data_IF_149743948206
#
_entry.id   IF_149743948206
#
_cell.length_a   1.000
_cell.length_b   1.000
_cell.length_c   1.000
_cell.angle_alpha   90.00
_cell.angle_beta   90.00
_cell.angle_gamma   90.00
#
_symmetry.space_group_name_H-M   'P 1'
#
loop_
_entity.id
_entity.type
_entity.pdbx_description
1 polymer ?
#
# COMPACT_ATOMS: atom_id res chain seq x y z
N UNK A 1 -24.44 6.41 17.18
CA UNK A 1 -24.40 5.02 16.23
C UNK A 1 -24.91 4.15 16.26
N UNK A 2 -25.88 3.37 15.12
CA UNK A 2 -26.36 2.18 14.89
C UNK A 2 -25.72 0.87 15.66
N UNK A 3 -26.04 -0.31 16.69
CA UNK A 3 -25.76 -0.86 16.51
C UNK A 3 -25.71 -2.44 16.02
N UNK A 4 -24.87 -2.49 14.55
CA UNK A 4 -25.88 -3.54 14.26
C UNK A 4 -26.00 -5.09 14.74
N UNK A 5 -25.30 -5.20 16.03
CA UNK A 5 -25.50 -6.46 16.45
C UNK A 5 -27.14 -6.87 17.05
N UNK A 6 -27.64 -5.14 17.17
CA UNK A 6 -28.75 -4.85 17.72
C UNK A 6 -30.19 -5.04 17.03
N UNK A 7 -29.40 -5.86 15.48
CA UNK A 7 -30.94 -5.08 14.51
C UNK A 7 -30.50 -6.85 13.63
N UNK A 8 -31.79 -7.05 12.82
CA UNK A 8 -31.63 -8.11 11.91
C UNK A 8 -31.88 -7.53 10.95
N UNK A 9 -31.55 -7.58 9.61
CA UNK A 9 -31.44 -7.44 8.36
C UNK A 9 -32.44 -8.26 7.22
N UNK A 10 -33.00 -7.97 6.31
CA UNK A 10 -33.82 -8.88 5.08
C UNK A 10 -33.52 -8.12 4.26
N UNK A 11 -33.28 -8.62 3.09
CA UNK A 11 -33.32 -8.28 1.46
C UNK A 11 -34.86 -8.83 1.44
N UNK A 12 -35.99 -7.48 1.30
CA UNK A 12 -37.56 -7.82 0.94
C UNK A 12 -36.84 -7.54 -0.84
N UNK A 13 -36.92 -6.96 -1.49
CA UNK A 13 -36.66 -7.05 -2.99
C UNK A 13 -34.95 -6.88 -3.67
N UNK A 14 -34.50 -8.26 -4.02
CA UNK A 14 -33.72 -8.40 -4.75
C UNK A 14 -33.17 -7.73 -6.00
N UNK A 15 -32.44 -7.18 -6.67
CA UNK A 15 -31.82 -6.03 -7.70
C UNK A 15 -32.05 -7.15 -8.91
N UNK A 16 -32.65 -6.53 -9.80
CA UNK A 16 -33.42 -7.01 -11.29
C UNK A 16 -32.45 -6.89 -12.04
N UNK A 17 -32.34 -8.19 -12.71
CA UNK A 17 -31.39 -8.86 -14.04
C UNK A 17 -31.14 -7.60 -15.54
N UNK A 18 -30.77 -6.84 -15.59
CA UNK A 18 -30.27 -6.20 -16.79
C UNK A 18 -29.82 -7.29 -18.03
N UNK A 19 -30.41 -7.35 -18.89
CA UNK A 19 -30.20 -8.73 -20.06
C UNK A 19 -30.31 -10.04 -19.64
N UNK A 20 -30.50 -10.51 -18.26
CA UNK A 20 -30.02 -12.09 -17.83
C UNK A 20 -28.85 -12.10 -17.15
N UNK A 21 -28.12 -10.41 -16.99
CA UNK A 21 -26.57 -10.77 -16.41
C UNK A 21 -26.35 -10.83 -14.97
N UNK A 22 -25.65 -10.58 -14.44
CA UNK A 22 -25.41 -11.07 -12.91
C UNK A 22 -25.98 -9.52 -12.38
N UNK A 23 -26.07 -9.60 -11.10
CA UNK A 23 -26.98 -8.29 -10.45
C UNK A 23 -26.21 -7.99 -8.44
N UNK A 24 -26.11 -6.83 -8.28
CA UNK A 24 -25.81 -6.18 -7.06
C UNK A 24 -26.25 -7.31 -6.13
N UNK A 25 -25.75 -7.60 -5.20
CA UNK A 25 -26.63 -8.68 -3.90
C UNK A 25 -25.91 -7.55 -2.70
N UNK A 26 -26.82 -7.43 -2.02
CA UNK A 26 -26.65 -7.16 -0.46
C UNK A 26 -26.69 -8.32 0.06
N UNK A 27 -25.91 -8.45 1.15
CA UNK A 27 -25.17 -8.89 2.50
C UNK A 27 -26.31 -8.47 3.56
N UNK A 28 -27.65 -8.45 4.11
CA UNK A 28 -28.51 -7.99 5.05
C UNK A 28 -27.34 -8.08 7.29
N UNK A 29 -26.65 -9.16 6.84
CA UNK A 29 -26.13 -9.20 7.93
C UNK A 29 -24.88 -8.42 7.98
N UNK A 30 -23.90 -8.00 7.29
CA UNK A 30 -23.28 -7.50 7.03
C UNK A 30 -23.46 -5.69 6.86
N UNK A 31 -24.23 -5.57 6.08
CA UNK A 31 -24.69 -4.65 5.22
C UNK A 31 -23.71 -3.98 3.99
N UNK A 32 -23.05 -5.26 3.09
CA UNK A 32 -22.40 -5.06 2.65
C UNK A 32 -23.36 -5.45 1.34
N UNK A 33 -22.77 -4.45 0.05
CA UNK A 33 -23.07 -4.56 -1.30
C UNK A 33 -22.12 -4.86 -2.47
N UNK A 34 -22.40 -6.24 -2.82
CA UNK A 34 -21.44 -7.04 -4.00
C UNK A 34 -21.66 -6.70 -5.37
N UNK A 35 -21.13 -6.23 -6.15
CA UNK A 35 -21.23 -5.84 -7.13
C UNK A 35 -20.36 -7.17 -7.96
N UNK A 36 -21.00 -8.15 -8.44
CA UNK A 36 -20.47 -9.41 -9.55
C UNK A 36 -19.92 -8.83 -10.83
N UNK A 37 -19.12 -9.37 -11.45
CA UNK A 37 -18.06 -9.39 -12.33
C UNK A 37 -18.76 -9.41 -13.66
N UNK A 38 -19.25 -8.84 -14.35
CA UNK A 38 -19.99 -8.57 -15.63
C UNK A 38 -21.50 -8.48 -15.84
N UNK A 39 -21.70 -7.46 -14.49
CA UNK A 39 -22.86 -6.81 -14.30
C UNK A 39 -23.21 -6.04 -15.34
N UNK A 40 -24.21 -5.90 -15.99
CA UNK A 40 -24.02 -4.63 -16.65
C UNK A 40 -24.61 -3.54 -15.92
N UNK A 41 -23.93 -2.88 -17.42
CA UNK A 41 -24.33 -1.02 -16.92
C UNK A 41 -25.95 -0.67 -16.78
N UNK A 42 -26.51 -0.16 -15.58
CA UNK A 42 -27.46 0.05 -15.41
C UNK A 42 -27.92 0.61 -13.85
N UNK A 43 -29.30 0.88 -13.55
CA UNK A 43 -29.05 1.19 -12.37
C UNK A 43 -29.65 0.26 -11.57
N UNK A 44 -29.80 -0.83 -10.47
CA UNK A 44 -29.46 -1.26 -9.58
C UNK A 44 -30.46 -0.80 -8.23
N UNK A 45 -31.67 -1.46 -7.94
CA UNK A 45 -32.18 -1.14 -6.69
C UNK A 45 -32.49 -2.45 -5.54
N UNK A 46 -32.47 -2.35 -4.51
CA UNK A 46 -32.26 -3.67 -3.85
C UNK A 46 -32.89 -2.95 -2.58
N UNK A 47 -34.29 -3.87 -2.05
CA UNK A 47 -35.37 -3.46 -1.13
C UNK A 47 -34.60 -4.22 0.35
N UNK A 48 -34.97 -3.64 0.86
CA UNK A 48 -34.53 -3.89 2.36
C UNK A 48 -35.26 -3.83 3.69
N UNK A 49 -35.16 -4.58 4.53
CA UNK A 49 -35.83 -4.30 5.97
C UNK A 49 -35.19 -4.85 7.09
N UNK A 50 -34.87 -3.48 7.91
CA UNK A 50 -33.93 -4.26 9.08
C UNK A 50 -34.93 -4.05 10.35
N UNK A 51 -34.62 -4.96 11.34
CA UNK A 51 -35.92 -5.21 12.55
C UNK A 51 -34.82 -5.09 13.64
N UNK A 52 -35.38 -4.58 14.98
CA UNK A 52 -34.76 -4.74 16.12
C UNK A 52 -34.74 -6.02 16.63
N UNK A 53 -33.70 -6.21 17.77
CA UNK A 53 -33.24 -7.80 17.94
C UNK A 53 -34.58 -7.70 19.05
N UNK A 54 -34.49 -6.82 19.90
CA UNK A 54 -35.16 -6.86 21.40
C UNK A 54 -36.48 -6.98 21.20
N UNK A 55 -36.88 -6.18 20.02
CA UNK A 55 -38.56 -6.02 19.56
C UNK A 55 -38.79 -6.22 18.15
N UNK A 56 -38.77 -7.37 17.58
CA UNK A 56 -38.94 -7.90 16.24
C UNK A 56 -40.15 -7.18 15.41
N UNK A 57 -41.30 -6.83 16.20
CA UNK A 57 -42.18 -5.79 15.08
C UNK A 57 -41.78 -4.27 14.88
N UNK A 58 -40.36 -3.89 15.56
CA UNK A 58 -40.27 -1.92 15.03
C UNK A 58 -38.91 -2.49 13.97
N UNK A 59 -39.79 -2.80 12.80
CA UNK A 59 -38.71 -2.71 11.67
C UNK A 59 -38.86 -1.15 10.74
N UNK A 60 -38.14 -1.37 9.82
CA UNK A 60 -38.11 0.07 8.88
C UNK A 60 -37.70 -0.66 7.16
N UNK A 61 -38.14 -0.13 6.70
CA UNK A 61 -37.76 -0.40 5.13
C UNK A 61 -36.96 0.77 4.37
N UNK A 62 -35.96 0.20 3.55
CA UNK A 62 -35.24 1.23 2.73
C UNK A 62 -34.70 0.43 2.01
N UNK A 63 -34.47 1.27 0.55
CA UNK A 63 -33.93 0.65 -0.40
C UNK A 63 -32.25 1.02 -1.03
N UNK A 64 -31.54 0.32 -1.27
CA UNK A 64 -30.07 0.92 -1.58
C UNK A 64 -30.28 1.21 -3.34
N UNK A 65 -29.56 2.11 -3.73
CA UNK A 65 -29.23 2.25 -5.46
C UNK A 65 -28.29 2.10 -5.85
N UNK A 66 -27.54 1.31 -6.79
CA UNK A 66 -26.30 0.62 -7.26
C UNK A 66 -26.08 1.48 -8.52
N UNK A 67 -25.92 2.48 -9.04
CA UNK A 67 -25.19 2.53 -10.66
C UNK A 67 -23.88 1.70 -10.95
N UNK A 68 -24.04 1.24 -11.82
CA UNK A 68 -23.27 0.59 -12.81
C UNK A 68 -23.04 1.06 -13.78
N UNK A 69 -21.87 1.65 -13.78
CA UNK A 69 -21.72 2.43 -15.08
C UNK A 69 -20.95 1.37 -16.36
N UNK A 70 -20.86 1.75 -17.23
CA UNK A 70 -20.39 0.96 -18.42
C UNK A 70 -19.11 1.19 -18.81
N UNK A 71 -18.17 0.34 -19.15
CA UNK A 71 -16.85 0.66 -19.21
C UNK A 71 -16.95 1.51 -20.13
N UNK A 72 -15.80 2.80 -20.40
CA UNK A 72 -16.14 3.76 -21.54
C UNK A 72 -15.29 3.73 -22.46
N UNK A 73 -14.98 1.98 -22.92
CA UNK A 73 -14.11 1.42 -23.48
C UNK A 73 -14.15 -0.05 -23.50
N UNK A 74 -14.46 -0.75 -24.85
CA UNK A 74 -14.69 -2.05 -24.75
C UNK A 74 -13.39 -2.38 -25.15
N UNK A 75 -12.80 -3.08 -24.26
CA UNK A 75 -11.30 -4.02 -24.65
C UNK A 75 -11.52 -4.32 -26.15
N UNK A 76 -10.52 -4.09 -26.55
CA UNK A 76 -10.47 -4.97 -27.77
C UNK A 76 -9.18 -5.88 -27.92
N UNK A 77 -9.92 -7.39 -28.60
CA UNK A 77 -8.97 -8.44 -28.54
C UNK A 77 -9.55 -9.67 -27.67
N UNK A 78 -9.48 -10.42 -28.57
CA UNK A 78 -9.70 -12.39 -28.32
C UNK A 78 -7.67 -12.55 -28.17
N UNK A 79 -7.44 -12.92 -27.33
CA UNK A 79 -5.25 -12.94 -27.00
C UNK A 79 -4.88 -11.84 -26.34
N UNK A 80 -5.54 -10.67 -25.53
CA UNK A 80 -4.79 -10.10 -24.93
C UNK A 80 -3.88 -10.87 -23.67
N UNK A 81 -2.76 -10.80 -24.03
CA UNK A 81 -2.10 -10.85 -22.65
C UNK A 81 -2.16 -9.73 -21.38
N UNK A 82 -2.35 -9.89 -20.16
CA UNK A 82 -2.76 -8.64 -18.98
C UNK A 82 -1.69 -7.87 -19.39
N UNK A 83 -2.37 -6.56 -19.37
CA UNK A 83 -0.78 -4.84 -19.43
C UNK A 83 -0.53 -4.99 -18.15
N UNK A 84 0.14 -4.96 -17.40
CA UNK A 84 -0.07 -4.01 -16.01
C UNK A 84 0.93 -2.67 -16.33
N UNK A 85 0.87 -1.74 -15.84
CA UNK A 85 1.48 -0.41 -15.22
C UNK A 85 2.32 -0.36 -14.98
N UNK A 86 2.74 -1.39 -14.62
CA UNK A 86 4.35 -0.93 -13.42
C UNK A 86 5.17 -0.17 -14.46
N UNK A 87 6.26 0.44 -13.82
CA UNK A 87 7.47 1.23 -14.35
C UNK A 87 6.70 2.77 -14.45
N UNK A 88 5.86 2.74 -14.42
CA UNK A 88 5.15 4.30 -14.90
C UNK A 88 5.02 5.05 -13.04
N UNK A 89 5.21 4.90 -12.70
CA UNK A 89 5.80 5.67 -10.96
C UNK A 89 6.67 6.29 -11.32
N UNK A 90 7.78 4.83 -11.63
CA UNK A 90 9.31 4.84 -11.13
C UNK A 90 10.11 5.83 -12.15
N UNK A 91 9.55 5.74 -13.59
CA UNK A 91 10.12 6.41 -14.42
C UNK A 91 9.23 7.42 -14.75
N UNK A 92 8.18 8.03 -14.30
CA UNK A 92 7.91 9.40 -14.34
C UNK A 92 6.81 9.90 -13.13
N UNK A 93 8.13 9.89 -12.20
CA UNK A 93 7.98 10.32 -11.47
C UNK A 93 6.37 10.25 -10.42
N UNK A 94 5.49 9.53 -10.28
CA UNK A 94 4.23 9.27 -10.05
C UNK A 94 3.98 8.87 -8.32
N UNK A 95 5.00 8.95 -7.66
CA UNK A 95 4.66 8.43 -6.13
C UNK A 95 4.66 10.15 -5.44
N UNK A 96 3.28 10.37 -4.39
CA UNK A 96 3.44 11.46 -4.00
C UNK A 96 4.67 11.61 -2.60
N UNK A 97 5.44 10.32 -2.65
CA UNK A 97 6.47 10.02 -1.39
C UNK A 97 7.58 10.90 -1.79
N UNK A 98 8.01 11.19 -3.72
CA UNK A 98 8.70 11.82 -4.02
C UNK A 98 8.82 13.33 -3.93
N UNK A 99 7.45 13.52 -3.89
CA UNK A 99 7.31 15.03 -4.03
C UNK A 99 7.45 15.46 -2.53
N UNK A 100 7.24 14.95 -1.51
CA UNK A 100 7.04 15.07 -0.11
C UNK A 100 8.60 15.32 0.52
N UNK A 101 9.50 14.37 -0.31
CA UNK A 101 10.62 14.39 0.25
C UNK A 101 11.51 15.23 -0.23
N UNK A 102 11.20 15.29 -1.73
CA UNK A 102 11.67 16.80 -2.50
C UNK A 102 11.45 18.21 -1.56
N UNK A 103 10.01 18.35 -1.17
CA UNK A 103 9.54 19.65 -0.58
C UNK A 103 10.09 19.77 1.09
N UNK A 104 10.62 18.10 1.91
CA UNK A 104 11.40 18.18 2.69
C UNK A 104 12.49 18.46 2.86
N UNK A 105 13.00 17.71 1.99
CA UNK A 105 14.73 17.82 1.90
C UNK A 105 15.05 19.45 1.28
N UNK A 106 14.11 20.67 0.21
CA UNK A 106 14.13 21.61 0.39
C UNK A 106 14.72 22.89 1.81
N UNK A 107 13.40 22.57 2.46
CA UNK A 107 13.30 22.79 3.76
C UNK A 107 14.31 22.94 5.00
N UNK A 108 14.82 21.45 4.82
CA UNK A 108 15.73 21.28 5.44
C UNK A 108 17.70 21.93 4.68
N UNK A 109 17.47 22.21 3.33
CA UNK A 109 18.25 22.85 3.20
C UNK A 109 18.55 23.99 3.59
N UNK A 110 17.42 25.07 3.88
CA UNK A 110 17.53 26.51 4.37
C UNK A 110 18.10 26.14 5.79
N UNK A 111 17.89 25.13 6.78
CA UNK A 111 18.63 26.00 7.77
C UNK A 111 20.24 25.06 7.66
N UNK A 112 21.24 26.16 8.42
CA UNK A 112 22.99 25.98 8.32
C UNK A 112 22.97 24.38 9.10
N UNK A 113 23.65 23.92 8.23
CA UNK A 113 24.55 22.69 8.64
C UNK A 113 25.11 22.46 9.90
N UNK A 114 25.55 23.82 10.54
CA UNK A 114 25.76 23.18 12.14
C UNK A 114 24.65 22.92 13.32
N UNK A 115 23.77 24.31 12.90
CA UNK A 115 22.22 23.27 13.48
C UNK A 115 21.38 22.14 13.31
N UNK A 116 21.25 22.26 11.91
CA UNK A 116 20.78 21.15 11.31
C UNK A 116 21.34 19.67 12.06
N UNK A 117 22.75 19.29 12.30
CA UNK A 117 23.86 18.47 12.79
C UNK A 117 23.59 18.62 14.45
N UNK A 118 23.05 19.54 14.97
CA UNK A 118 22.82 19.47 16.58
C UNK A 118 21.87 18.76 16.58
N UNK A 119 20.62 19.22 15.41
CA UNK A 119 19.40 19.44 15.48
C UNK A 119 19.00 17.23 15.25
N UNK A 120 20.15 17.06 14.63
CA UNK A 120 19.68 15.62 14.22
C UNK A 120 20.82 14.57 15.20
N UNK A 121 21.36 15.30 16.03
CA UNK A 121 21.95 14.51 17.34
C UNK A 121 20.75 14.05 18.54
N UNK A 122 20.15 15.36 18.54
CA UNK A 122 18.96 15.20 19.47
C UNK A 122 17.29 14.47 19.16
N UNK A 123 17.40 14.43 17.81
CA UNK A 123 16.41 13.70 17.50
C UNK A 123 16.21 12.27 17.26
N UNK A 124 17.72 11.54 17.32
CA UNK A 124 18.27 10.27 17.38
C UNK A 124 17.24 9.40 18.06
N UNK A 125 17.20 9.81 19.51
CA UNK A 125 16.49 9.62 20.40
C UNK A 125 14.91 9.13 20.41
N UNK A 126 14.27 9.56 19.35
CA UNK A 126 12.99 9.52 19.03
C UNK A 126 12.47 8.30 18.84
N UNK A 127 13.47 7.03 18.38
CA UNK A 127 13.08 6.27 17.28
C UNK A 127 11.64 6.06 16.99
N UNK A 128 10.71 5.00 16.81
CA UNK A 128 9.27 5.16 15.81
C UNK A 128 8.18 6.19 16.59
N UNK A 129 8.66 7.05 17.16
CA UNK A 129 7.92 8.07 17.95
C UNK A 129 7.81 8.85 17.17
N UNK A 130 8.89 9.50 16.08
CA UNK A 130 8.89 10.31 15.07
C UNK A 130 8.13 9.72 13.23
N UNK A 131 7.28 8.57 13.92
CA UNK A 131 6.26 8.30 12.98
C UNK A 131 4.91 8.99 13.27
N UNK A 132 4.76 9.46 14.33
CA UNK A 132 3.62 10.32 15.22
C UNK A 132 3.17 11.65 13.84
N UNK A 133 3.96 12.00 12.88
CA UNK A 133 4.14 13.65 12.67
C UNK A 133 4.64 14.42 12.77
N UNK A 134 4.17 15.74 12.08
CA UNK A 134 4.21 16.67 13.07
C UNK A 134 6.44 17.09 12.67
N UNK A 135 6.64 18.10 13.98
CA UNK A 135 7.89 18.61 14.25
C UNK A 135 8.81 17.28 14.54
N UNK A 136 8.31 15.90 15.52
CA UNK A 136 9.13 15.40 15.66
C UNK A 136 9.78 14.12 14.37
N UNK A 137 8.97 14.46 13.13
CA UNK A 137 9.18 13.81 11.90
C UNK A 137 10.30 14.76 11.44
N UNK A 138 9.67 15.83 11.24
CA UNK A 138 11.03 16.90 10.80
C UNK A 138 12.23 17.17 11.36
N UNK A 139 12.10 17.07 13.10
CA UNK A 139 13.34 17.03 13.42
C UNK A 139 14.43 15.80 13.52
N UNK A 140 13.51 14.68 13.19
CA UNK A 140 14.14 13.55 12.79
C UNK A 140 14.97 13.31 11.98
N UNK A 141 14.48 14.49 10.37
CA UNK A 141 14.83 14.27 9.39
C UNK A 141 15.83 15.81 9.24
N UNK A 142 16.21 15.84 10.41
CA UNK A 142 17.66 17.17 10.22
C UNK A 142 18.97 16.66 10.36
N UNK A 143 18.82 15.15 11.13
CA UNK A 143 20.06 14.41 10.83
C UNK A 143 20.35 14.05 9.21
N UNK A 144 19.15 14.45 8.37
CA UNK A 144 19.67 13.64 6.92
C UNK A 144 20.64 14.15 6.20
N UNK A 145 22.11 13.40 5.87
CA UNK A 145 22.83 13.80 5.24
C UNK A 145 22.65 13.79 3.54
N UNK A 146 22.13 13.52 3.09
CA UNK A 146 21.78 13.85 2.27
C UNK A 146 19.86 13.45 1.18
N UNK A 147 19.43 13.20 0.37
CA UNK A 147 18.12 13.29 -0.07
C UNK A 147 17.87 11.69 0.57
N UNK A 148 18.66 10.67 0.36
CA UNK A 148 18.36 9.07 0.16
C UNK A 148 17.84 8.97 1.98
N UNK A 149 18.49 9.82 2.93
CA UNK A 149 18.09 9.60 4.51
C UNK A 149 16.88 9.95 4.48
N UNK A 150 16.42 11.14 3.92
CA UNK A 150 15.14 11.54 4.08
C UNK A 150 14.22 10.90 3.33
N UNK A 151 14.37 10.08 2.07
CA UNK A 151 13.81 9.38 1.43
C UNK A 151 13.11 8.16 1.97
N UNK A 152 14.36 7.55 3.13
CA UNK A 152 14.75 6.12 3.34
C UNK A 152 13.20 6.28 4.69
N UNK A 153 13.05 7.22 5.21
CA UNK A 153 12.55 7.60 6.11
C UNK A 153 10.96 6.94 5.77
N UNK A 154 10.58 7.56 4.79
CA UNK A 154 9.00 7.41 3.89
C UNK A 154 8.54 5.86 3.43
N UNK A 155 9.90 5.42 2.82
CA UNK A 155 9.74 4.16 2.20
C UNK A 155 9.78 2.88 3.32
N UNK A 156 10.75 3.20 4.66
CA UNK A 156 11.16 2.00 5.68
C UNK A 156 9.70 2.20 6.48
N UNK A 157 9.27 0.77 6.54
CA UNK A 157 8.03 0.68 7.83
C UNK A 157 9.05 0.50 9.54
N UNK A 158 10.29 0.15 9.55
CA UNK A 158 10.46 0.66 10.47
C UNK A 158 11.90 0.96 10.60
N UNK A 159 11.63 2.40 11.16
CA UNK A 159 12.64 3.36 11.44
C UNK A 159 14.04 2.91 11.74
N UNK A 160 13.99 2.00 12.66
CA UNK A 160 15.34 0.97 12.38
C UNK A 160 14.78 -0.53 12.57
N UNK A 161 15.05 -0.83 11.68
CA UNK A 161 14.57 -2.31 11.50
C UNK A 161 15.32 -3.41 11.85
N UNK A 162 16.66 -3.24 12.54
CA UNK A 162 17.12 -3.99 13.66
C UNK A 162 16.43 -3.98 14.81
N UNK A 163 15.92 -3.15 15.23
CA UNK A 163 15.33 -3.24 16.27
C UNK A 163 13.80 -3.93 16.24
N UNK A 164 13.61 -4.67 15.40
CA UNK A 164 12.82 -5.75 15.16
C UNK A 164 13.60 -7.24 15.34
N UNK A 165 15.03 -7.45 15.34
CA UNK A 165 15.61 -8.47 14.85
C UNK A 165 16.75 -8.43 15.87
N UNK A 166 16.90 -9.81 16.66
CA UNK A 166 17.92 -9.81 17.81
C UNK A 166 18.89 -9.80 16.89
N UNK A 167 19.82 -8.95 17.69
CA UNK A 167 21.71 -9.25 16.99
C UNK A 167 21.61 -8.41 15.92
N UNK A 168 20.77 -7.99 15.22
CA UNK A 168 20.80 -7.70 13.55
C UNK A 168 21.24 -6.35 13.64
N UNK A 169 22.27 -6.25 12.59
CA UNK A 169 22.71 -5.02 12.03
C UNK A 169 22.24 -4.72 10.53
N UNK A 170 21.50 -3.77 9.81
CA UNK A 170 21.58 -3.45 8.74
C UNK A 170 22.03 -3.55 8.03
N UNK A 171 22.11 -4.63 6.61
CA UNK A 171 23.31 -4.56 5.61
C UNK A 171 22.91 -3.30 4.61
N UNK A 172 24.31 -2.60 4.34
CA UNK A 172 23.88 -1.65 3.04
C UNK A 172 23.10 -1.94 2.37
N UNK A 173 22.37 -1.15 1.68
CA UNK A 173 21.15 -1.05 0.63
C UNK A 173 21.31 -0.01 -0.40
N UNK A 174 20.66 0.02 -1.60
CA UNK A 174 20.76 0.74 -2.46
C UNK A 174 19.80 2.33 -1.90
N UNK A 175 19.08 2.18 -0.62
CA UNK A 175 18.41 3.44 0.27
C UNK A 175 19.06 3.39 0.98
N UNK A 176 20.51 3.07 1.20
CA UNK A 176 21.14 3.35 2.53
C UNK A 176 22.38 4.52 2.29
N UNK A 177 22.10 4.69 0.96
CA UNK A 177 23.39 5.27 0.62
C UNK A 177 22.82 6.73 0.39
N UNK A 178 23.55 7.89 1.15
CA UNK A 178 23.23 9.22 1.34
C UNK A 178 22.78 10.53 -0.55
N UNK A 179 23.59 9.34 -1.10
CA UNK A 179 23.57 9.83 -2.62
C UNK A 179 24.01 9.12 -3.55
N UNK A 180 23.40 7.99 -3.93
CA UNK A 180 22.99 6.92 -4.90
C UNK A 180 23.45 7.26 -6.50
N UNK A 181 23.25 8.58 -6.78
CA UNK A 181 23.65 9.32 -8.04
C UNK A 181 24.98 9.41 -8.41
N UNK A 182 25.81 9.72 -6.92
CA UNK A 182 27.09 10.30 -7.00
C UNK A 182 26.95 11.70 -7.46
N UNK A 183 26.66 12.45 -7.34
CA UNK A 183 26.31 13.78 -7.94
C UNK A 183 25.52 14.44 -9.72
N UNK A 184 25.02 12.45 -10.29
CA UNK A 184 25.04 12.59 -11.60
C UNK A 184 23.83 13.25 -11.66
N UNK A 185 23.16 14.05 -11.57
CA UNK A 185 21.66 14.18 -12.12
C UNK A 185 21.06 14.72 -10.29
N UNK A 186 19.48 14.49 -10.47
CA UNK A 186 19.10 15.67 -9.07
C UNK A 186 18.59 15.12 -8.47
N UNK A 187 17.84 15.48 -6.91
CA UNK A 187 17.74 15.02 -6.19
C UNK A 187 16.30 13.43 -6.39
N UNK A 188 15.89 14.03 -7.42
CA UNK A 188 14.50 13.31 -8.02
C UNK A 188 15.01 12.30 -8.50
N UNK A 189 15.89 12.01 -9.57
CA UNK A 189 16.06 10.99 -10.41
C UNK A 189 17.27 9.92 -9.39
N UNK A 190 17.54 10.31 -8.47
CA UNK A 190 18.27 9.60 -6.83
C UNK A 190 17.48 8.83 -6.26
N UNK A 191 16.09 9.05 -6.03
CA UNK A 191 14.77 8.25 -5.13
C UNK A 191 13.87 7.66 -6.25
N UNK A 192 14.01 7.81 -8.05
CA UNK A 192 13.17 7.22 -9.00
C UNK A 192 14.18 5.92 -9.19
N UNK A 193 15.20 6.38 -9.07
CA UNK A 193 16.62 5.18 -9.53
C UNK A 193 16.35 4.31 -8.35
N UNK A 194 16.37 4.64 -7.19
CA UNK A 194 16.44 3.86 -5.96
C UNK A 194 15.11 2.68 -5.95
N UNK A 195 13.66 3.27 -5.93
CA UNK A 195 12.50 2.65 -6.21
C UNK A 195 12.82 1.81 -7.46
N UNK A 196 13.32 2.40 -8.78
CA UNK A 196 13.56 1.47 -10.26
C UNK A 196 14.46 -0.16 -9.97
N UNK A 197 15.40 0.00 -8.95
CA UNK A 197 16.44 -0.33 -8.73
C UNK A 197 15.78 -1.80 -7.84
N UNK A 198 15.18 -1.33 -6.96
CA UNK A 198 14.75 -1.90 -5.48
C UNK A 198 13.40 -2.28 -5.80
N UNK A 199 12.49 -1.20 -5.20
CA UNK A 199 11.36 -1.31 -5.01
C UNK A 199 10.38 -2.22 -6.18
N UNK A 200 10.70 -2.02 -7.46
CA UNK A 200 10.36 -1.98 -8.79
C UNK A 200 10.80 -3.68 -9.03
N UNK A 201 12.13 -3.74 -9.06
CA UNK A 201 12.46 -4.96 -9.19
C UNK A 201 11.91 -5.95 -8.14
N UNK A 202 12.31 -6.05 -6.76
CA UNK A 202 12.33 -7.10 -6.11
C UNK A 202 10.80 -7.08 -5.19
N UNK A 203 10.20 -5.75 -5.41
CA UNK A 203 8.61 -5.57 -4.80
C UNK A 203 7.71 -6.10 -6.25
N UNK A 204 7.44 -4.96 -6.81
CA UNK A 204 6.24 -4.77 -7.71
C UNK A 204 6.42 -5.82 -8.72
N UNK A 205 7.18 -6.00 -9.51
CA UNK A 205 7.58 -7.07 -10.76
C UNK A 205 7.57 -8.72 -9.92
N UNK A 206 8.32 -8.92 -8.90
CA UNK A 206 8.00 -10.25 -8.77
C UNK A 206 7.14 -10.20 -7.89
N UNK A 207 6.20 -9.77 -7.29
CA UNK A 207 4.90 -9.51 -7.12
C UNK A 207 3.64 -10.08 -8.06
N UNK A 208 3.56 -8.96 -9.43
CA UNK A 208 2.74 -9.04 -10.53
C UNK A 208 3.08 -10.47 -11.05
N UNK A 209 4.68 -10.59 -11.14
CA UNK A 209 4.90 -11.79 -11.81
C UNK A 209 4.18 -13.10 -10.68
N UNK A 210 4.60 -13.60 -9.74
CA UNK A 210 4.39 -14.38 -8.95
C UNK A 210 2.82 -14.97 -9.27
N UNK A 211 2.32 -13.47 -8.92
CA UNK A 211 0.68 -13.83 -8.20
C UNK A 211 -0.11 -14.10 -9.92
N UNK A 212 0.40 -13.58 -10.79
CA UNK A 212 -0.50 -13.54 -12.56
C UNK A 212 0.09 -15.15 -12.69
N UNK A 213 1.33 -15.69 -12.46
CA UNK A 213 1.80 -17.29 -12.76
C UNK A 213 1.00 -18.07 -12.43
N UNK A 214 0.72 -17.86 -10.91
CA UNK A 214 -0.25 -18.58 -9.94
C UNK A 214 -1.70 -18.74 -10.74
N UNK A 215 -2.00 -18.04 -11.72
CA UNK A 215 -3.23 -18.14 -11.91
C UNK A 215 -2.80 -18.53 -13.32
N UNK A 216 -2.01 -18.88 -14.02
CA UNK A 216 -1.24 -19.20 -15.56
C UNK A 216 -1.38 -17.64 -16.39
N UNK A 217 -1.48 -16.45 -15.65
CA UNK A 217 -1.61 -15.81 -16.88
C UNK A 217 0.26 -14.89 -16.80
N UNK A 218 0.42 -14.47 -18.37
CA UNK A 218 1.54 -13.85 -18.12
C UNK A 218 1.57 -12.34 -18.38
N UNK A 219 1.76 -11.67 -17.13
CA UNK A 219 1.43 -10.15 -17.34
C UNK A 219 2.87 -9.42 -18.24
N UNK A 220 2.44 -8.42 -18.69
CA UNK A 220 3.17 -7.94 -19.62
C UNK A 220 3.27 -6.29 -19.41
N UNK A 221 4.63 -5.62 -18.59
CA UNK A 221 4.84 -4.16 -18.32
C UNK A 221 5.62 -3.42 -19.50
N UNK A 222 4.44 -2.90 -20.76
CA UNK A 222 4.71 -2.24 -21.49
C UNK A 222 5.86 -0.92 -21.85
N UNK A 223 5.99 -0.15 -20.60
CA UNK A 223 6.08 1.05 -19.63
C UNK A 223 7.58 0.80 -19.22
N UNK A 224 7.71 -0.38 -19.10
CA UNK A 224 9.59 -1.06 -18.84
C UNK A 224 10.58 -1.64 -19.86
N UNK A 225 9.64 -1.22 -21.66
CA UNK A 225 10.44 -1.43 -22.60
C UNK A 225 11.35 -0.60 -22.81
N UNK A 226 12.78 -1.18 -23.06
CA UNK A 226 14.02 -0.51 -23.42
C UNK A 226 13.88 0.56 -23.48
N UNK A 227 13.22 0.99 -24.77
CA UNK A 227 13.50 2.27 -25.41
C UNK A 227 12.48 3.46 -24.97
N UNK A 228 11.73 3.25 -23.93
CA UNK A 228 10.63 3.62 -22.74
C UNK A 228 11.04 4.16 -21.72
N UNK A 229 11.88 3.23 -21.32
CA UNK A 229 12.74 3.42 -20.15
C UNK A 229 14.03 4.51 -20.72
N UNK A 230 15.11 4.22 -21.45
CA UNK A 230 15.50 4.76 -22.15
C UNK A 230 15.22 6.28 -22.09
N UNK A 231 13.87 6.65 -22.72
CA UNK A 231 13.60 7.79 -23.34
C UNK A 231 12.97 8.98 -22.36
N UNK A 232 12.20 7.86 -21.12
CA UNK A 232 11.81 8.77 -19.51
C UNK A 232 13.34 8.77 -18.67
N UNK A 233 13.66 8.52 -19.20
CA UNK A 233 15.59 8.67 -18.23
C UNK A 233 16.26 9.86 -18.73
N UNK A 234 16.31 9.86 -20.30
CA UNK A 234 16.57 11.17 -21.09
C UNK A 234 15.70 12.44 -20.89
N UNK A 235 14.83 12.45 -19.87
CA UNK A 235 13.58 13.71 -20.10
C UNK A 235 14.12 14.13 -18.91
N UNK A 236 14.17 15.85 -18.90
CA UNK A 236 14.16 17.00 -17.53
C UNK A 236 12.72 16.33 -16.69
N UNK A 237 13.25 16.88 -15.40
CA UNK A 237 12.28 16.37 -14.31
C UNK A 237 10.69 17.13 -14.49
N UNK A 238 10.90 18.48 -15.03
CA UNK A 238 9.82 19.33 -15.44
C UNK A 238 8.67 18.66 -16.40
N UNK A 239 9.23 17.68 -17.22
CA UNK A 239 8.28 17.15 -17.82
C UNK A 239 7.70 15.63 -17.07
N UNK A 240 8.46 15.72 -16.19
CA UNK A 240 7.48 14.42 -15.64
C UNK A 240 6.64 14.97 -14.27
N UNK A 241 7.05 16.03 -13.95
CA UNK A 241 6.45 17.38 -12.33
C UNK A 241 6.62 18.30 -12.82
N UNK A 242 5.43 18.80 -13.30
CA UNK A 242 5.10 19.95 -13.29
C UNK A 242 4.12 20.53 -12.64
N UNK A 243 4.05 22.07 -12.04
CA UNK A 243 3.22 22.74 -11.38
C UNK A 243 1.82 21.71 -10.24
N UNK A 244 3.31 20.57 -9.45
CA UNK A 244 2.71 19.80 -8.68
C UNK A 244 1.66 18.68 -9.12
N UNK A 245 1.73 18.52 -10.04
CA UNK A 245 1.40 17.41 -11.22
C UNK A 245 2.47 16.89 -11.59
N UNK A 246 2.10 14.97 -11.14
CA UNK A 246 3.03 14.13 -11.46
C UNK A 246 2.41 13.62 -12.68
N UNK A 247 3.69 12.75 -13.21
CA UNK A 247 3.21 11.81 -15.10
C UNK A 247 2.78 12.88 -15.35
N UNK A 248 3.43 14.33 -15.87
CA UNK A 248 2.74 14.83 -15.91
C UNK A 248 2.78 14.56 -17.40
N UNK A 249 4.22 13.89 -18.12
CA UNK A 249 4.01 13.66 -19.77
C UNK A 249 2.99 12.85 -20.44
N UNK A 250 3.14 11.86 -19.22
CA UNK A 250 2.19 10.66 -19.44
C UNK A 250 0.86 11.11 -19.61
N UNK A 251 0.59 12.17 -18.55
CA UNK A 251 -0.71 12.34 -18.64
C UNK A 251 -1.16 13.13 -19.94
N UNK A 252 -0.29 13.72 -20.15
CA UNK A 252 -0.34 14.72 -21.36
C UNK A 252 -0.88 13.87 -22.90
N UNK A 253 -0.35 12.70 -22.70
CA UNK A 253 -0.26 11.89 -23.49
C UNK A 253 -1.63 11.00 -23.57
N UNK A 254 -2.05 10.76 -22.40
CA UNK A 254 -3.75 10.00 -22.57
C UNK A 254 -4.49 10.64 -22.32
N UNK A 255 -4.76 12.32 -22.32
CA UNK A 255 -5.91 13.25 -22.42
C UNK A 255 -6.00 13.00 -23.86
N UNK A 256 -5.28 12.53 -24.89
CA UNK A 256 -5.59 12.98 -26.29
C UNK A 256 -6.74 10.87 -26.43
N UNK A 257 -6.73 9.75 -25.62
CA UNK A 257 -7.56 9.24 -25.50
C UNK A 257 -8.75 9.00 -24.46
N UNK A 258 -8.64 9.73 -23.22
CA UNK A 258 -9.47 9.47 -21.84
C UNK A 258 -9.89 10.69 -21.52
N UNK A 259 -10.83 10.76 -21.30
CA UNK A 259 -11.34 12.11 -20.66
C UNK A 259 -10.51 13.12 -19.28
N UNK A 260 -10.50 13.83 -19.36
CA UNK A 260 -9.61 14.93 -18.25
C UNK A 260 -9.88 14.66 -16.68
N UNK A 261 -10.90 13.67 -16.31
CA UNK A 261 -11.80 13.48 -15.49
C UNK A 261 -11.08 12.45 -14.39
N UNK A 262 -10.84 11.37 -15.73
CA UNK A 262 -10.06 9.69 -15.75
C UNK A 262 -8.53 10.09 -15.46
N UNK A 263 -7.99 10.74 -16.69
CA UNK A 263 -6.78 11.20 -16.65
C UNK A 263 -6.47 11.93 -14.88
N UNK A 264 -7.02 12.96 -14.73
CA UNK A 264 -6.20 13.47 -13.49
C UNK A 264 -7.19 13.36 -12.16
N UNK A 265 -7.78 12.01 -12.30
CA UNK A 265 -8.02 11.53 -10.97
C UNK A 265 -7.16 11.14 -9.95
N UNK A 266 -7.40 11.33 -8.97
CA UNK A 266 -6.52 11.40 -7.97
C UNK A 266 -6.10 10.24 -7.36
N UNK A 267 -4.95 9.44 -6.86
CA UNK A 267 -3.98 8.13 -7.03
C UNK A 267 -4.84 7.44 -6.32
N UNK A 268 -5.60 6.05 -6.70
CA UNK A 268 -6.10 5.30 -4.95
C UNK A 268 -5.13 4.16 -5.63
N UNK A 269 -4.45 3.98 -4.40
CA UNK A 269 -3.45 2.67 -4.42
C UNK A 269 -4.74 1.46 -4.12
N UNK A 270 -3.89 0.21 -4.58
CA UNK A 270 -4.22 -0.87 -4.59
C UNK A 270 -3.77 -1.64 -2.76
N UNK A 271 -3.72 -0.92 -1.82
CA UNK A 271 -3.70 -1.51 -0.44
C UNK A 271 -4.49 -2.56 -0.16
N UNK A 272 -3.67 -3.42 0.83
CA UNK A 272 -4.23 -4.65 0.82
C UNK A 272 -5.13 -3.81 2.58
N UNK A 273 -6.35 -4.36 2.97
CA UNK A 273 -7.03 -4.08 4.26
C UNK A 273 -6.36 -4.69 5.42
N UNK A 274 -5.40 -4.77 5.60
CA UNK A 274 -4.70 -5.20 6.64
C UNK A 274 -4.84 -5.17 7.89
N UNK A 275 -5.80 -3.91 8.26
CA UNK A 275 -5.53 -3.50 9.63
C UNK A 275 -7.18 -4.29 9.38
N UNK A 276 -8.08 -3.83 8.96
CA UNK A 276 -9.66 -4.80 8.92
C UNK A 276 -9.50 -6.46 9.21
N UNK A 277 -8.14 -6.71 8.75
CA UNK A 277 -8.14 -8.35 8.96
C UNK A 277 -7.88 -8.87 9.91
N UNK A 278 -6.31 -8.14 10.62
CA UNK A 278 -6.02 -8.52 11.87
C UNK A 278 -6.55 -7.89 13.09
N UNK A 279 -7.85 -7.16 12.87
CA UNK A 279 -8.99 -6.96 13.97
C UNK A 279 -10.03 -8.17 13.71
N UNK A 280 -10.32 -8.34 12.23
CA UNK A 280 -11.13 -9.91 12.09
C UNK A 280 -10.99 -10.99 12.17
N UNK A 281 -10.88 -11.58 10.40
CA UNK A 281 -10.66 -12.63 9.85
C UNK A 281 -8.97 -13.56 10.49
N UNK A 282 -8.35 -12.55 10.24
CA UNK A 282 -6.68 -12.85 10.56
C UNK A 282 -5.93 -12.73 12.07
N UNK A 283 -6.92 -11.96 13.07
CA UNK A 283 -6.54 -12.16 14.56
C UNK A 283 -6.25 -12.78 15.47
N UNK A 284 -7.06 -14.29 15.14
CA UNK A 284 -6.47 -15.54 16.08
C UNK A 284 -5.41 -15.92 15.37
N UNK A 285 -5.27 -15.93 14.03
CA UNK A 285 -3.92 -16.58 13.21
C UNK A 285 -2.62 -15.58 13.57
N UNK A 286 -3.22 -14.32 13.62
CA UNK A 286 -2.02 -12.93 13.39
C UNK A 286 -1.39 -13.36 15.52
N UNK A 287 -2.83 -13.75 16.44
CA UNK A 287 -2.23 -13.97 17.55
C UNK A 287 -1.45 -15.19 17.78
N UNK A 288 -1.25 -16.19 17.32
CA UNK A 288 -0.91 -17.75 17.58
C UNK A 288 0.96 -17.34 16.81
N UNK A 289 0.63 -16.65 15.74
CA UNK A 289 2.38 -16.25 14.94
C UNK A 289 3.12 -15.53 16.13
N UNK A 290 2.45 -14.28 16.46
CA UNK A 290 2.93 -13.29 17.45
C UNK A 290 2.95 -13.69 18.88
N UNK A 291 2.94 -14.77 19.50
CA UNK A 291 3.13 -15.40 20.52
C UNK A 291 3.97 -15.29 21.28
N UNK A 292 4.59 -14.28 22.41
CA UNK A 292 6.04 -14.29 23.20
C UNK A 292 6.67 -15.48 23.27
N UNK A 293 6.09 -16.61 23.49
CA UNK A 293 6.53 -18.15 23.84
C UNK A 293 7.13 -18.31 22.69
N UNK A 294 6.15 -18.26 21.33
CA UNK A 294 6.97 -18.80 20.32
C UNK A 294 7.86 -17.94 19.92
N UNK A 295 7.93 -16.33 19.80
CA UNK A 295 8.70 -15.29 19.49
C UNK A 295 10.34 -15.63 20.14
N UNK A 296 9.80 -16.35 21.64
CA UNK A 296 11.10 -16.23 22.15
C UNK A 296 12.20 -17.28 21.70
N UNK A 297 11.17 -18.81 21.30
CA UNK A 297 11.55 -20.35 21.01
C UNK A 297 12.56 -20.04 19.50
N UNK A 298 11.82 -19.21 18.58
CA UNK A 298 12.18 -18.78 17.27
C UNK A 298 13.66 -18.23 17.37
N UNK A 299 13.68 -17.43 18.62
CA UNK A 299 14.55 -16.62 18.51
C UNK A 299 15.71 -15.45 17.57
N UNK A 300 14.71 -15.58 16.75
CA UNK A 300 15.16 -14.13 15.27
C UNK A 300 14.33 -12.77 16.03
N UNK A 301 13.32 -13.00 16.48
CA UNK A 301 12.53 -11.46 16.38
C UNK A 301 13.21 -11.36 18.15
N UNK A 302 13.02 -10.02 18.02
CA UNK A 302 13.11 -9.21 19.54
C UNK A 302 11.29 -8.97 19.85
N UNK A 303 11.29 -10.20 20.81
CA UNK A 303 9.84 -9.75 21.30
C UNK A 303 9.16 -8.90 22.34
N UNK A 304 10.17 -8.35 22.92
CA UNK A 304 9.53 -7.26 23.93
C UNK A 304 9.19 -5.84 22.51
N UNK A 305 9.86 -5.63 21.61
CA UNK A 305 9.28 -4.76 20.30
C UNK A 305 8.54 -5.41 20.11
N UNK A 306 8.28 -6.96 19.74
CA UNK A 306 6.86 -7.20 18.39
C UNK A 306 5.81 -7.01 19.52
N UNK A 307 5.70 -7.64 20.88
CA UNK A 307 4.91 -7.98 21.78
C UNK A 307 4.34 -6.42 21.97
N UNK A 308 5.37 -5.52 22.20
CA UNK A 308 4.57 -3.88 22.44
C UNK A 308 3.73 -3.39 20.72
N UNK A 309 4.01 -3.44 20.16
CA UNK A 309 3.36 -3.41 18.79
C UNK A 309 2.03 -4.10 18.68
N UNK A 310 2.56 -5.32 19.36
CA UNK A 310 0.91 -5.90 18.92
C UNK A 310 -0.22 -5.29 19.47
N UNK A 311 0.33 -5.46 21.01
CA UNK A 311 -0.56 -5.02 21.47
C UNK A 311 -1.08 -3.07 22.18
N UNK A 312 0.10 -2.29 21.18
CA UNK A 312 -0.84 -1.01 20.76
C UNK A 312 -1.31 -0.91 19.92
N UNK A 313 -1.81 -1.85 19.01
CA UNK A 313 -2.79 -2.02 17.64
C UNK A 313 -3.97 -2.66 18.07
N UNK A 314 -3.82 -3.52 19.08
CA UNK A 314 -4.97 -4.19 19.48
C UNK A 314 -5.99 -3.35 20.43
N UNK A 315 -4.89 -1.92 21.31
CA UNK A 315 -5.29 -0.99 21.60
C UNK A 315 -6.23 0.02 20.94
N UNK A 316 -6.19 0.10 19.30
CA UNK A 316 -6.50 0.76 18.39
C UNK A 316 -5.72 1.60 17.95
N UNK A 317 -4.17 1.65 18.26
CA UNK A 317 -3.54 2.44 17.26
C UNK A 317 -2.88 1.49 15.79
N UNK A 318 -3.90 2.32 14.79
CA UNK A 318 -4.14 1.35 13.21
C UNK A 318 -2.60 1.51 12.91
N UNK A 319 -1.81 2.39 13.21
CA UNK A 319 -0.71 2.87 12.04
C UNK A 319 0.26 1.59 12.09
N UNK A 320 0.43 0.76 13.55
CA UNK A 320 1.40 -0.40 13.18
C UNK A 320 1.05 -1.63 12.02
N UNK A 321 -0.27 -1.46 11.41
CA UNK A 321 -0.24 -3.07 11.13
C UNK A 321 0.48 -3.24 9.75
N UNK A 322 1.14 -2.01 9.72
CA UNK A 322 2.21 -2.42 8.20
C UNK A 322 3.73 -2.52 8.91
N UNK A 323 3.91 -2.67 10.36
CA UNK A 323 4.77 -3.26 11.00
C UNK A 323 5.11 -4.78 11.28
N UNK A 324 3.87 -4.67 11.37
CA UNK A 324 3.23 -6.34 12.63
C UNK A 324 3.03 -7.59 10.99
N UNK A 325 2.42 -6.67 10.12
CA UNK A 325 2.31 -7.74 8.34
C UNK A 325 3.53 -8.09 8.19
N UNK A 326 4.66 -7.18 8.08
CA UNK A 326 6.20 -7.81 7.60
C UNK A 326 6.56 -9.11 8.97
N UNK A 327 6.45 -8.49 10.00
CA UNK A 327 7.16 -9.36 11.01
C UNK A 327 5.72 -11.46 10.66
N UNK A 328 4.58 -10.58 10.42
CA UNK A 328 3.53 -12.07 10.42
C UNK A 328 3.73 -12.97 9.12
N UNK A 329 4.41 -12.35 7.72
CA UNK A 329 4.46 -12.44 6.81
C UNK A 329 5.92 -13.61 7.06
N UNK A 330 7.00 -13.54 7.59
CA UNK A 330 8.33 -13.93 8.43
C UNK A 330 7.65 -14.71 9.12
N UNK A 331 7.19 -15.14 10.11
CA UNK A 331 6.64 -16.08 10.77
C UNK A 331 5.82 -17.19 10.26
N UNK A 332 4.77 -16.62 9.66
CA UNK A 332 4.39 -17.48 8.38
C UNK A 332 5.36 -18.19 7.54
N UNK A 333 5.99 -17.61 7.03
CA UNK A 333 7.24 -18.36 6.01
C UNK A 333 7.84 -19.13 6.94
N UNK A 334 8.37 -19.27 7.99
CA UNK A 334 9.28 -19.82 9.35
C UNK A 334 8.61 -20.75 9.41
N UNK A 335 8.01 -20.91 9.88
CA UNK A 335 6.75 -22.38 10.34
C UNK A 335 6.09 -23.12 9.49
N UNK A 336 5.94 -22.73 8.02
CA UNK A 336 6.33 -23.25 7.05
C UNK A 336 7.32 -24.19 6.54
N UNK A 337 8.63 -23.39 6.73
CA UNK A 337 9.47 -23.97 6.30
C UNK A 337 10.31 -25.31 7.31
N UNK A 338 9.61 -24.76 8.20
CA UNK A 338 10.37 -25.57 9.87
C UNK A 338 9.38 -27.15 10.05
N UNK A 339 8.19 -26.85 9.41
CA UNK A 339 7.32 -28.08 8.97
C UNK A 339 7.78 -29.20 8.19
N UNK A 340 8.28 -28.23 7.11
CA UNK A 340 9.03 -29.04 5.91
C UNK A 340 10.09 -29.65 6.05
N UNK A 341 10.71 -29.00 7.13
CA UNK A 341 12.33 -29.51 7.26
C UNK A 341 12.09 -30.90 8.39
N UNK A 342 10.97 -30.53 8.96
CA UNK A 342 10.81 -32.29 10.09
C UNK A 342 10.30 -32.91 9.70
N UNK A 343 9.40 -33.04 8.57
CA UNK A 343 8.63 -33.83 7.53
C UNK A 343 10.08 -34.43 6.88
N UNK A 344 10.94 -34.02 6.58
CA UNK A 344 11.71 -34.36 5.59
C UNK A 344 13.37 -35.06 6.61
N UNK A 345 12.98 -35.13 8.03
CA UNK A 345 13.92 -35.71 8.56
C UNK A 345 15.46 -35.47 8.76
N UNK A 346 15.74 -34.22 8.73
CA UNK A 346 17.12 -33.74 8.85
C UNK A 346 17.53 -32.66 9.43
#
# INVERSE_FOLDING_TARGET
PVDPTKITGTVTTPATPVKGGPVPVLDPATGEVSVPAGTPAGTYTIGYRICEVLHPGNCADASVTVTVTAPAFEPVGEGTEPLSGDGGDELFFGYTRYQRALRNWRALQRVPAPLRRWLGRHARAQGEASRAGGLAALLAEAGATGIGDVYRNRISRWRDPAAAIRGAREPATFYSQPDPLQGQGSPADAMMLADFTTYLADDLLCKVDRTSMAASLEARAPLLDWNVAEFAWSLPLDLKLREGTSKYLPKQVLRRYLPDAMVFRGKRGFGAPVTQWLHGDLRDWAGDLLDPRRLRQDGVLEEAAVSALWQRFGQGERKWHTHLWNVLMFQAWQAQWQAQRAQAGT
#
